data_IF_798051911538
#
_entry.id   IF_798051911538
#
_cell.length_a   1.000
_cell.length_b   1.000
_cell.length_c   1.000
_cell.angle_alpha   90.00
_cell.angle_beta   90.00
_cell.angle_gamma   90.00
#
_symmetry.space_group_name_H-M   'P 1'
#
loop_
_entity.id
_entity.type
_entity.pdbx_description
1 polymer ?
#
# COMPACT_ATOMS: atom_id res chain seq x y z
N UNK A 1 -16.31 -24.29 29.73
CA UNK A 1 -16.54 -25.33 30.74
C UNK A 1 -14.84 -25.42 30.49
N UNK A 2 -14.23 -26.55 31.58
CA UNK A 2 -12.34 -27.00 31.48
C UNK A 2 -13.12 -28.47 31.04
N UNK A 3 -11.20 -28.30 30.80
CA UNK A 3 -10.92 -29.88 30.27
C UNK A 3 -11.46 -30.63 31.24
N UNK A 4 -11.77 -32.19 31.48
CA UNK A 4 -12.31 -33.03 31.83
C UNK A 4 -11.44 -34.06 31.75
N UNK A 5 -9.98 -34.39 33.13
CA UNK A 5 -9.70 -35.48 32.69
C UNK A 5 -10.24 -36.93 32.99
N UNK A 6 -10.20 -37.92 32.82
CA UNK A 6 -10.30 -39.32 32.86
C UNK A 6 -9.71 -39.66 34.20
N UNK A 7 -10.44 -40.21 35.12
CA UNK A 7 -9.50 -40.77 36.06
C UNK A 7 -9.54 -42.32 35.53
N UNK A 8 -8.17 -42.64 35.56
CA UNK A 8 -7.83 -43.74 35.04
C UNK A 8 -7.28 -44.94 36.79
N UNK A 9 -7.50 -44.40 38.19
CA UNK A 9 -7.14 -45.07 38.97
C UNK A 9 -5.49 -44.91 39.32
N UNK A 10 -5.33 -45.71 40.19
CA UNK A 10 -3.93 -45.81 40.53
C UNK A 10 -2.64 -47.11 40.12
N UNK A 11 -3.72 -47.91 40.37
CA UNK A 11 -3.09 -49.18 39.30
C UNK A 11 -4.71 -50.40 38.36
N UNK A 12 -3.85 -51.11 37.70
CA UNK A 12 -5.02 -51.57 36.64
C UNK A 12 -6.22 -52.72 37.68
N UNK A 13 -7.14 -52.68 37.64
CA UNK A 13 -8.06 -52.68 38.27
C UNK A 13 -8.54 -52.85 39.45
N UNK A 14 -8.11 -51.36 40.08
CA UNK A 14 -7.72 -50.94 41.54
C UNK A 14 -9.39 -50.59 42.08
N UNK A 15 -10.25 -50.32 41.35
CA UNK A 15 -11.57 -49.78 41.21
C UNK A 15 -11.76 -48.20 41.65
N UNK A 16 -10.62 -47.56 41.85
CA UNK A 16 -10.34 -46.57 42.25
C UNK A 16 -10.37 -45.44 40.86
N UNK A 17 -10.40 -45.60 39.87
CA UNK A 17 -10.58 -44.94 38.50
C UNK A 17 -12.18 -44.58 38.01
N UNK A 18 -12.42 -43.93 37.50
CA UNK A 18 -13.79 -43.69 36.45
C UNK A 18 -14.65 -44.89 35.65
N UNK A 19 -15.54 -44.91 36.33
CA UNK A 19 -16.23 -45.78 35.26
C UNK A 19 -16.47 -45.63 34.15
N UNK A 20 -16.65 -47.01 33.44
CA UNK A 20 -16.72 -46.37 31.61
C UNK A 20 -17.53 -45.75 31.20
N UNK A 21 -19.05 -45.35 31.69
CA UNK A 21 -19.59 -44.95 31.56
C UNK A 21 -19.03 -43.18 32.05
N UNK A 22 -18.87 -43.03 32.87
CA UNK A 22 -18.20 -41.45 33.66
C UNK A 22 -17.21 -41.27 32.41
N UNK A 23 -15.90 -41.84 32.49
CA UNK A 23 -15.35 -41.55 31.61
C UNK A 23 -15.71 -41.38 30.11
N UNK A 24 -16.30 -41.98 29.58
CA UNK A 24 -17.27 -41.64 28.11
C UNK A 24 -18.03 -40.42 28.32
N UNK A 25 -18.30 -40.20 29.01
CA UNK A 25 -19.45 -38.79 29.21
C UNK A 25 -18.07 -37.85 29.35
N UNK A 26 -17.08 -38.10 30.74
CA UNK A 26 -16.20 -36.67 30.38
C UNK A 26 -15.37 -36.18 28.24
N UNK A 27 -15.32 -37.60 27.97
CA UNK A 27 -14.88 -37.48 26.95
C UNK A 27 -15.80 -36.32 25.79
N UNK A 28 -17.28 -37.06 25.94
CA UNK A 28 -18.45 -36.28 25.09
C UNK A 28 -18.37 -34.75 25.70
N UNK A 29 -18.56 -34.68 26.73
CA UNK A 29 -17.99 -33.51 27.11
C UNK A 29 -17.10 -32.56 26.66
N UNK A 30 -15.92 -32.68 26.69
CA UNK A 30 -14.49 -32.91 25.95
C UNK A 30 -14.92 -32.08 24.27
N UNK A 31 -15.58 -32.67 24.13
CA UNK A 31 -15.62 -32.92 22.35
C UNK A 31 -16.90 -32.05 22.04
N UNK A 32 -18.07 -31.88 23.00
CA UNK A 32 -18.90 -30.98 22.68
C UNK A 32 -18.59 -29.51 23.30
N UNK A 33 -17.66 -29.40 23.53
CA UNK A 33 -16.75 -27.79 24.11
C UNK A 33 -15.94 -27.85 23.17
N UNK A 34 -15.23 -28.60 22.63
CA UNK A 34 -14.44 -28.44 21.52
C UNK A 34 -15.15 -28.03 19.91
N UNK A 35 -16.48 -28.67 19.61
CA UNK A 35 -17.29 -28.50 18.87
C UNK A 35 -18.09 -27.21 18.71
N UNK A 36 -18.64 -26.94 19.97
CA UNK A 36 -19.24 -25.31 20.60
C UNK A 36 -17.99 -24.49 20.27
N UNK A 37 -17.08 -24.37 20.43
CA UNK A 37 -16.13 -23.38 20.06
C UNK A 37 -15.73 -22.89 18.75
N UNK A 38 -15.72 -24.08 17.93
CA UNK A 38 -15.39 -24.28 16.73
C UNK A 38 -16.20 -24.48 15.70
N UNK A 39 -17.67 -24.37 16.08
CA UNK A 39 -18.42 -25.28 15.02
C UNK A 39 -20.08 -24.56 15.83
N UNK A 40 -20.55 -25.79 15.88
CA UNK A 40 -22.39 -25.66 16.34
C UNK A 40 -22.19 -26.44 17.23
N UNK A 41 -21.14 -27.00 18.08
CA UNK A 41 -21.42 -27.70 19.56
C UNK A 41 -21.75 -29.59 18.93
N UNK A 42 -22.13 -29.49 17.38
CA UNK A 42 -22.00 -31.34 16.82
C UNK A 42 -21.25 -31.25 15.68
N UNK A 43 -21.10 -30.18 14.91
CA UNK A 43 -20.04 -29.86 13.82
C UNK A 43 -19.53 -28.95 13.73
N UNK A 44 -18.26 -29.09 13.06
CA UNK A 44 -17.61 -27.82 12.66
C UNK A 44 -18.06 -26.97 11.91
N UNK A 45 -17.57 -25.52 11.74
CA UNK A 45 -18.32 -24.37 11.00
C UNK A 45 -18.10 -24.79 9.70
N UNK A 46 -19.03 -24.86 8.87
CA UNK A 46 -18.68 -24.49 7.37
C UNK A 46 -17.52 -24.00 6.96
N UNK A 47 -17.01 -22.93 7.34
CA UNK A 47 -15.59 -21.87 6.82
C UNK A 47 -14.47 -22.56 7.35
N UNK A 48 -14.05 -23.82 8.01
CA UNK A 48 -13.07 -24.29 8.46
C UNK A 48 -12.75 -25.36 8.09
N UNK A 49 -11.39 -25.76 7.34
CA UNK A 49 -10.98 -26.88 7.23
C UNK A 49 -9.69 -27.02 7.41
N UNK A 50 -9.27 -28.12 7.84
CA UNK A 50 -7.57 -28.29 8.27
C UNK A 50 -6.80 -29.25 7.58
N UNK A 51 -5.24 -29.48 7.02
CA UNK A 51 -4.63 -30.69 6.41
C UNK A 51 -3.48 -30.41 7.66
N UNK A 52 -2.39 -31.20 7.22
CA UNK A 52 -1.13 -31.29 8.31
C UNK A 52 -0.79 -30.47 8.96
N UNK A 53 -0.85 -29.39 7.74
CA UNK A 53 0.23 -27.99 7.72
C UNK A 53 -0.83 -27.06 7.01
N UNK A 54 -2.03 -26.72 7.12
CA UNK A 54 -2.92 -25.59 6.84
C UNK A 54 -4.33 -25.74 7.57
N UNK A 55 -4.50 -24.44 7.67
CA UNK A 55 -5.92 -24.28 8.60
C UNK A 55 -5.95 -23.48 7.46
N UNK A 56 -7.27 -23.68 7.17
CA UNK A 56 -8.01 -22.85 6.17
C UNK A 56 -9.21 -22.40 6.75
N UNK A 57 -9.33 -20.59 6.68
CA UNK A 57 -10.61 -20.10 7.13
C UNK A 57 -11.31 -19.52 5.79
N UNK A 58 -12.59 -19.91 5.79
CA UNK A 58 -13.67 -19.56 4.91
C UNK A 58 -14.02 -18.13 5.32
N UNK A 59 -13.95 -16.74 4.52
CA UNK A 59 -14.19 -16.02 4.90
C UNK A 59 -14.47 -15.02 6.73
N UNK A 60 -13.34 -15.34 7.04
CA UNK A 60 -12.78 -15.27 8.29
C UNK A 60 -12.93 -13.71 8.91
N UNK A 61 -13.97 -13.29 10.16
CA UNK A 61 -13.97 -11.67 10.54
C UNK A 61 -13.31 -11.95 11.87
N UNK A 62 -12.18 -11.05 11.91
CA UNK A 62 -11.46 -10.49 12.72
C UNK A 62 -12.12 -9.83 13.77
N UNK A 63 -12.41 -9.70 14.64
CA UNK A 63 -13.08 -9.10 15.80
C UNK A 63 -12.74 -7.96 16.33
N UNK A 64 -11.16 -8.10 16.40
CA UNK A 64 -10.00 -6.79 17.10
C UNK A 64 -8.98 -7.18 16.24
N UNK A 65 -7.89 -7.51 15.87
CA UNK A 65 -7.00 -7.65 15.47
C UNK A 65 -6.17 -9.08 15.22
N UNK A 66 -5.95 -8.47 13.76
CA UNK A 66 -4.95 -9.64 13.52
C UNK A 66 -3.10 -9.45 13.19
N UNK A 67 -2.81 -9.82 14.14
CA UNK A 67 -1.29 -10.13 14.68
C UNK A 67 -0.50 -11.03 13.89
N UNK A 68 0.44 -10.43 12.91
CA UNK A 68 1.03 -11.43 12.32
C UNK A 68 2.69 -11.56 12.70
N UNK A 69 2.46 -11.10 13.67
CA UNK A 69 3.90 -11.45 14.36
C UNK A 69 5.33 -11.47 13.59
N UNK A 70 5.55 -10.58 12.44
CA UNK A 70 6.49 -10.05 11.85
C UNK A 70 6.34 -11.14 10.33
N UNK A 71 5.05 -12.06 10.47
CA UNK A 71 4.79 -12.40 8.92
C UNK A 71 4.28 -11.78 7.88
N UNK A 72 4.34 -12.26 6.89
CA UNK A 72 4.23 -11.63 5.54
C UNK A 72 2.58 -11.41 4.93
N UNK A 73 2.26 -10.74 4.92
CA UNK A 73 0.74 -11.09 4.38
C UNK A 73 0.71 -11.34 2.67
N UNK A 74 0.38 -12.14 2.52
CA UNK A 74 0.85 -12.75 0.80
C UNK A 74 -0.32 -12.82 0.21
N UNK A 75 -0.36 -12.44 -1.02
CA UNK A 75 -1.90 -11.66 -1.14
C UNK A 75 -2.15 -12.32 -3.03
N UNK A 76 -1.23 -13.38 -3.37
CA UNK A 76 -1.09 -14.36 -4.14
C UNK A 76 -0.72 -15.69 -4.19
N UNK A 77 -0.82 -16.65 -5.19
CA UNK A 77 -0.48 -18.23 -5.42
C UNK A 77 0.90 -18.40 -5.31
N UNK A 78 1.58 -17.47 -5.92
CA UNK A 78 2.95 -18.04 -5.88
C UNK A 78 3.95 -17.03 -4.91
N UNK A 79 3.72 -16.37 -3.96
CA UNK A 79 3.63 -15.79 -2.86
C UNK A 79 4.43 -14.14 -3.14
N UNK A 80 4.55 -13.78 -4.31
CA UNK A 80 5.71 -12.75 -4.83
C UNK A 80 5.32 -11.66 -4.50
N UNK A 81 3.86 -11.14 -4.09
CA UNK A 81 2.63 -9.72 -4.22
C UNK A 81 2.56 -9.89 -2.27
N UNK A 82 3.19 -8.93 -2.07
CA UNK A 82 2.58 -9.25 -0.02
C UNK A 82 2.50 -8.02 0.14
N UNK A 83 2.61 -7.41 1.76
CA UNK A 83 2.60 -6.85 2.46
C UNK A 83 3.05 -7.22 3.31
N UNK A 84 4.83 -6.66 3.82
CA UNK A 84 5.55 -7.06 4.63
C UNK A 84 6.30 -5.90 5.75
N UNK A 85 6.32 -6.14 6.79
CA UNK A 85 7.33 -5.51 7.85
C UNK A 85 8.66 -5.83 8.05
N UNK A 86 8.92 -6.39 7.64
CA UNK A 86 10.68 -7.03 8.18
C UNK A 86 11.77 -6.13 8.69
N UNK A 87 11.29 -4.53 8.51
CA UNK A 87 12.47 -4.02 9.50
C UNK A 87 11.14 -2.79 10.02
N UNK A 88 11.72 -2.59 11.90
CA UNK A 88 11.05 -1.89 12.55
C UNK A 88 10.43 -0.41 11.58
N UNK A 89 8.79 -0.13 12.29
CA UNK A 89 8.73 0.89 12.08
C UNK A 89 8.61 1.05 10.25
N UNK A 90 8.65 0.04 9.18
CA UNK A 90 8.54 0.15 7.61
C UNK A 90 7.74 -1.26 7.43
N UNK A 91 6.60 -0.41 6.41
CA UNK A 91 5.72 -1.22 5.56
C UNK A 91 6.39 -1.50 4.33
N UNK A 92 6.56 -2.12 3.81
CA UNK A 92 7.00 -2.45 2.45
C UNK A 92 5.62 -2.97 1.42
N UNK A 93 5.26 -2.51 0.29
CA UNK A 93 4.46 -3.49 -0.32
C UNK A 93 4.80 -4.10 -1.56
N UNK A 94 5.21 -5.51 -1.85
CA UNK A 94 5.59 -6.05 -2.74
C UNK A 94 4.91 -6.48 -3.91
N UNK A 95 5.69 -6.38 -5.36
CA UNK A 95 4.74 -6.59 -6.40
C UNK A 95 5.97 -7.67 -7.43
N UNK A 96 5.82 -8.89 -7.65
CA UNK A 96 6.96 -9.97 -8.39
C UNK A 96 7.77 -9.64 -7.81
N UNK A 97 7.87 -9.86 -6.09
CA UNK A 97 8.89 -10.20 -5.35
C UNK A 97 10.11 -9.02 -5.10
N UNK A 98 9.61 -7.22 -5.33
CA UNK A 98 10.25 -6.32 -5.50
C UNK A 98 9.26 -5.70 -4.71
N UNK A 99 9.97 -4.44 -3.93
CA UNK A 99 9.16 -3.36 -3.02
C UNK A 99 8.81 -2.34 -3.98
N UNK A 100 7.69 -2.15 -4.07
CA UNK A 100 7.08 -1.08 -5.29
C UNK A 100 7.32 0.46 -4.41
N UNK A 101 6.46 0.35 -3.19
CA UNK A 101 6.44 1.54 -2.44
C UNK A 101 6.72 0.94 -0.88
N UNK A 102 7.17 2.18 -0.05
CA UNK A 102 7.82 1.81 1.11
C UNK A 102 6.78 2.76 2.27
N UNK A 103 6.59 2.78 3.08
CA UNK A 103 5.90 3.61 3.88
C UNK A 103 6.65 3.50 5.45
N UNK A 104 7.77 4.42 5.83
CA UNK A 104 7.68 4.96 7.32
C UNK A 104 7.16 5.90 8.01
N UNK A 105 7.49 6.09 9.37
CA UNK A 105 7.08 7.15 10.17
C UNK A 105 7.24 8.91 8.93
N UNK A 106 8.33 8.90 8.53
CA UNK A 106 8.56 10.33 7.87
C UNK A 106 8.16 10.20 6.32
N UNK A 107 8.53 9.00 5.71
CA UNK A 107 7.97 9.03 4.21
C UNK A 107 7.12 8.65 3.90
N UNK A 108 6.54 8.52 2.26
CA UNK A 108 6.24 7.39 1.24
C UNK A 108 7.03 7.34 0.28
N UNK A 109 7.72 6.14 0.02
CA UNK A 109 8.80 6.03 -0.90
C UNK A 109 8.04 5.35 -2.32
N UNK A 110 8.15 6.18 -3.20
CA UNK A 110 7.52 5.33 -4.50
C UNK A 110 8.56 4.22 -5.52
N UNK A 111 9.97 4.55 -4.68
CA UNK A 111 10.99 3.53 -4.95
C UNK A 111 11.52 4.28 -6.70
N UNK A 112 11.09 5.14 -7.11
CA UNK A 112 11.37 5.03 -8.51
C UNK A 112 9.87 5.06 -9.46
N UNK A 113 9.21 4.97 -8.80
CA UNK A 113 7.84 4.26 -9.59
C UNK A 113 7.00 5.84 -9.89
N UNK A 114 6.49 5.92 -11.16
CA UNK A 114 5.49 6.98 -11.33
C UNK A 114 4.08 6.88 -10.49
N UNK A 115 4.16 8.36 -10.53
CA UNK A 115 2.58 8.15 -9.95
C UNK A 115 1.52 8.84 -10.80
N UNK A 116 0.46 7.86 -11.64
CA UNK A 116 -0.25 8.33 -12.17
C UNK A 116 -1.06 8.77 -11.65
N UNK A 117 -2.08 9.57 -12.61
CA UNK A 117 -3.03 10.62 -11.91
C UNK A 117 -4.16 10.13 -12.64
N UNK A 118 -4.43 9.98 -14.05
CA UNK A 118 -5.21 9.35 -14.83
C UNK A 118 -5.53 8.10 -15.31
N UNK A 119 -6.62 7.93 -15.86
CA UNK A 119 -7.20 6.10 -16.18
C UNK A 119 -6.26 6.00 -17.51
N UNK A 120 -5.95 6.75 -18.62
CA UNK A 120 -5.26 6.34 -19.39
C UNK A 120 -3.63 6.65 -19.56
N UNK A 121 -3.38 6.65 -18.15
CA UNK A 121 -1.55 6.98 -17.77
C UNK A 121 -0.75 7.70 -18.26
N UNK A 122 -1.40 8.65 -19.35
CA UNK A 122 -0.03 9.97 -19.77
C UNK A 122 -0.25 10.76 -19.10
N UNK A 123 -0.73 11.59 -17.76
CA UNK A 123 -1.00 12.44 -16.95
C UNK A 123 -0.30 11.71 -15.62
N UNK A 124 0.94 11.92 -15.44
CA UNK A 124 1.77 11.35 -14.13
C UNK A 124 2.86 12.25 -13.51
N UNK A 125 3.55 12.19 -12.38
CA UNK A 125 4.61 12.62 -11.82
C UNK A 125 5.58 11.55 -11.59
N UNK A 126 6.76 11.63 -12.35
CA UNK A 126 7.78 11.06 -12.10
C UNK A 126 9.18 11.52 -11.22
N UNK A 127 10.19 10.85 -11.09
CA UNK A 127 11.36 10.97 -10.86
C UNK A 127 12.28 10.07 -11.10
N UNK A 128 12.18 9.77 -12.83
CA UNK A 128 13.02 8.66 -13.16
C UNK A 128 14.37 9.42 -13.99
N UNK A 129 14.72 10.26 -13.39
CA UNK A 129 16.31 11.30 -13.50
C UNK A 129 16.58 11.62 -12.49
N UNK A 130 17.59 11.15 -11.70
CA UNK A 130 18.11 11.61 -10.66
C UNK A 130 18.11 13.29 -10.49
N UNK A 131 17.86 13.69 -9.46
CA UNK A 131 17.45 15.14 -8.94
C UNK A 131 16.33 15.67 -9.39
N UNK A 132 15.72 15.41 -10.43
CA UNK A 132 14.95 15.60 -11.16
C UNK A 132 13.38 15.35 -11.24
N UNK A 133 12.24 16.24 -11.09
CA UNK A 133 10.89 15.82 -10.77
C UNK A 133 9.84 16.40 -12.46
N UNK A 134 10.03 15.30 -12.86
CA UNK A 134 8.54 15.39 -14.36
C UNK A 134 6.97 15.51 -13.71
N UNK A 135 6.67 16.19 -14.71
CA UNK A 135 5.47 16.61 -14.62
C UNK A 135 4.80 16.11 -16.00
N UNK A 136 4.30 15.23 -16.19
CA UNK A 136 3.71 14.84 -17.32
C UNK A 136 2.08 14.80 -17.77
N UNK A 137 1.38 15.42 -18.83
CA UNK A 137 0.62 15.45 -18.93
C UNK A 137 0.68 15.03 -21.10
N UNK A 138 -0.71 14.35 -21.20
CA UNK A 138 -0.84 13.80 -22.37
C UNK A 138 0.56 13.30 -23.27
N UNK A 139 1.40 12.48 -21.68
CA UNK A 139 2.87 11.45 -22.27
C UNK A 139 3.85 12.26 -22.53
N UNK A 140 4.19 13.64 -22.61
CA UNK A 140 4.84 14.97 -22.52
C UNK A 140 5.35 15.05 -21.30
N UNK A 141 6.84 15.66 -20.93
CA UNK A 141 6.81 16.24 -19.89
C UNK A 141 6.83 17.61 -19.76
N UNK A 142 5.97 18.28 -19.62
CA UNK A 142 5.15 19.37 -19.73
C UNK A 142 6.20 20.60 -18.70
N UNK A 143 6.37 19.82 -17.38
CA UNK A 143 7.26 20.91 -16.17
C UNK A 143 8.13 20.23 -15.77
N UNK A 144 9.33 20.54 -15.79
CA UNK A 144 10.49 19.69 -15.17
C UNK A 144 11.02 20.75 -13.77
N UNK A 145 11.31 20.53 -12.68
CA UNK A 145 11.65 20.68 -11.80
C UNK A 145 13.11 20.20 -11.07
N UNK A 146 14.35 20.80 -11.93
CA UNK A 146 15.90 20.40 -11.20
C UNK A 146 16.60 21.85 -10.56
N UNK A 147 17.57 21.62 -10.26
CA UNK A 147 18.18 21.80 -9.24
C UNK A 147 18.25 23.54 -9.96
N UNK A 148 17.95 24.39 -9.36
CA UNK A 148 17.73 26.12 -9.40
C UNK A 148 17.10 26.64 -10.69
N UNK A 149 16.28 25.78 -11.46
CA UNK A 149 15.65 25.43 -13.11
C UNK A 149 14.61 24.83 -13.05
N UNK A 150 13.40 25.56 -13.79
CA UNK A 150 11.93 25.19 -13.82
C UNK A 150 11.57 25.10 -15.17
N UNK A 151 11.64 24.43 -16.06
CA UNK A 151 11.27 24.34 -17.25
C UNK A 151 10.30 23.90 -17.48
N UNK A 152 9.30 24.79 -18.64
CA UNK A 152 8.09 24.69 -19.07
C UNK A 152 7.95 24.21 -20.67
N UNK A 153 7.83 23.31 -21.07
CA UNK A 153 7.64 22.98 -22.10
C UNK A 153 6.37 22.38 -22.88
N UNK A 154 6.29 22.34 -24.05
CA UNK A 154 5.02 21.89 -24.81
C UNK A 154 5.14 21.07 -26.13
N UNK A 155 4.42 20.64 -26.13
CA UNK A 155 5.16 19.50 -27.70
C UNK A 155 4.19 20.01 -28.60
N UNK A 156 4.96 20.65 -29.52
CA UNK A 156 4.31 21.41 -31.41
C UNK A 156 3.99 23.00 -31.34
N UNK A 157 4.16 23.13 -30.11
CA UNK A 157 3.98 24.86 -29.65
C UNK A 157 4.64 25.67 -28.75
N UNK A 158 4.08 26.92 -28.68
CA UNK A 158 5.43 27.09 -27.93
C UNK A 158 4.91 27.41 -26.17
N UNK A 159 5.67 26.79 -24.85
CA UNK A 159 5.08 26.92 -23.97
C UNK A 159 4.67 28.71 -23.85
N UNK A 160 4.31 28.18 -22.02
CA UNK A 160 3.60 30.15 -21.31
C UNK A 160 3.45 29.75 -20.20
N UNK A 161 3.97 30.37 -19.53
CA UNK A 161 3.36 30.84 -18.19
C UNK A 161 2.30 31.86 -18.24
N UNK A 162 0.94 31.76 -17.73
CA UNK A 162 -0.60 32.88 -17.77
C UNK A 162 -0.42 32.98 -16.50
N UNK A 163 -0.39 34.51 -16.06
CA UNK A 163 -0.57 34.91 -14.67
C UNK A 163 -2.45 35.45 -15.03
N UNK A 164 -3.28 35.23 -14.36
CA UNK A 164 -4.70 35.29 -14.39
C UNK A 164 -5.01 36.48 -13.88
N UNK A 165 -5.79 37.36 -13.87
CA UNK A 165 -6.53 38.21 -12.95
C UNK A 165 -7.42 37.96 -11.59
N UNK A 166 -8.13 37.43 -12.25
CA UNK A 166 -8.84 36.05 -11.44
C UNK A 166 -9.34 34.90 -11.63
N UNK A 167 -10.12 34.15 -11.30
CA UNK A 167 -10.56 32.65 -11.61
C UNK A 167 -11.43 32.98 -12.67
N UNK A 168 -12.80 33.81 -12.37
CA UNK A 168 -14.06 33.76 -13.03
C UNK A 168 -14.14 34.97 -14.35
N UNK A 169 -13.68 35.55 -14.29
CA UNK A 169 -13.06 36.20 -15.69
C UNK A 169 -11.76 36.08 -16.27
N UNK A 170 -11.68 35.35 -16.99
CA UNK A 170 -10.02 35.17 -17.62
C UNK A 170 -9.44 35.69 -18.57
N UNK A 171 -9.23 36.68 -17.94
CA UNK A 171 -8.39 37.63 -18.96
C UNK A 171 -7.07 37.42 -17.95
N UNK A 172 -5.94 37.14 -18.55
CA UNK A 172 -4.64 36.89 -18.11
C UNK A 172 -3.12 37.39 -18.64
N UNK A 173 -2.18 37.82 -17.94
CA UNK A 173 -0.85 38.14 -18.54
C UNK A 173 0.01 37.23 -19.09
N UNK A 174 0.87 36.91 -20.07
CA UNK A 174 1.65 35.69 -20.53
C UNK A 174 3.14 35.74 -20.63
N UNK A 175 3.90 35.27 -19.94
CA UNK A 175 5.34 34.98 -20.56
C UNK A 175 5.02 33.81 -21.65
N UNK A 176 5.94 33.82 -22.62
CA UNK A 176 5.39 33.06 -23.80
C UNK A 176 6.96 32.73 -24.71
N UNK A 177 7.92 31.63 -24.60
CA UNK A 177 8.70 31.87 -26.05
C UNK A 177 8.23 32.12 -27.38
N UNK A 178 8.98 32.22 -28.09
CA UNK A 178 9.17 32.80 -29.14
C UNK A 178 8.81 31.73 -30.19
N UNK A 179 8.15 31.54 -31.13
CA UNK A 179 8.01 30.76 -32.21
C UNK A 179 9.32 30.10 -32.46
N UNK A 180 9.48 28.75 -32.96
CA UNK A 180 10.87 28.49 -33.35
C UNK A 180 11.53 28.67 -34.29
N UNK A 181 10.60 28.87 -35.68
CA UNK A 181 11.18 29.40 -36.70
C UNK A 181 12.12 31.25 -36.29
N UNK A 182 11.80 31.52 -35.73
CA UNK A 182 12.04 33.10 -35.56
C UNK A 182 13.55 32.95 -34.10
N UNK A 183 13.65 31.83 -33.42
CA UNK A 183 13.99 31.50 -32.23
C UNK A 183 15.56 31.51 -32.36
N UNK A 184 16.24 32.04 -32.35
CA UNK A 184 18.30 32.02 -33.42
C UNK A 184 19.11 31.01 -32.27
N UNK A 185 18.51 30.73 -30.91
CA UNK A 185 19.65 30.57 -29.80
C UNK A 185 18.48 31.01 -28.68
N UNK A 186 19.29 30.42 -27.33
CA UNK A 186 18.80 30.82 -26.14
C UNK A 186 18.86 31.80 -25.78
N UNK A 187 17.43 32.91 -25.11
CA UNK A 187 17.23 34.25 -24.38
C UNK A 187 17.32 34.02 -23.10
N UNK A 188 18.03 34.90 -22.15
CA UNK A 188 18.38 35.12 -20.84
C UNK A 188 17.99 36.08 -20.68
N UNK A 189 16.74 36.47 -19.88
CA UNK A 189 16.44 38.06 -19.32
C UNK A 189 16.98 38.01 -18.06
N UNK A 190 17.57 38.89 -17.35
CA UNK A 190 18.39 39.30 -16.47
C UNK A 190 17.66 40.51 -15.57
N UNK A 191 16.63 39.72 -14.30
CA UNK A 191 16.32 40.79 -13.80
C UNK A 191 16.99 41.99 -13.00
N UNK A 192 17.11 43.72 -13.06
CA UNK A 192 17.33 44.21 -12.36
C UNK A 192 18.06 43.89 -10.99
N UNK A 193 19.48 44.04 -10.53
CA UNK A 193 19.67 43.75 -9.17
C UNK A 193 19.24 45.40 -8.23
N UNK A 194 19.15 46.08 -9.14
CA UNK A 194 18.45 46.99 -7.91
C UNK A 194 17.03 46.73 -7.99
N UNK A 195 16.70 47.64 -6.75
CA UNK A 195 14.88 48.51 -6.83
C UNK A 195 14.74 49.48 -7.53
N UNK A 196 14.28 49.07 -8.92
CA UNK A 196 13.77 50.27 -9.88
C UNK A 196 12.39 50.07 -9.63
N UNK A 197 11.75 50.99 -9.50
CA UNK A 197 10.15 51.26 -10.03
C UNK A 197 10.50 50.97 -11.24
N UNK A 198 9.49 50.17 -11.99
CA UNK A 198 9.26 50.17 -12.91
C UNK A 198 8.05 51.47 -13.78
N UNK A 199 8.39 52.56 -14.03
CA UNK A 199 7.82 53.50 -14.25
C UNK A 199 7.20 53.25 -15.83
N UNK A 200 6.14 52.42 -16.02
CA UNK A 200 4.81 52.64 -17.18
C UNK A 200 5.27 53.66 -18.02
#
# INVERSE_FOLDING_TARGET
>A
MAYQSIGLGSSANDGTGDTLRAGGDKVNDNFVELYTLLGTGSALTSGMSATATVVTLTAPVIATSLDLNGSELILDVDADTSITADSDDTIDFKIGGSDIFQMTPTKLDLNGKELVLDADADTSITADTDDTIHFKINGDDDIIFQTGIIDVKNSGSQSQVRLYCESSNAHYAAIQAPAHAVFAGNITVTLPNKTSTLQG
#
